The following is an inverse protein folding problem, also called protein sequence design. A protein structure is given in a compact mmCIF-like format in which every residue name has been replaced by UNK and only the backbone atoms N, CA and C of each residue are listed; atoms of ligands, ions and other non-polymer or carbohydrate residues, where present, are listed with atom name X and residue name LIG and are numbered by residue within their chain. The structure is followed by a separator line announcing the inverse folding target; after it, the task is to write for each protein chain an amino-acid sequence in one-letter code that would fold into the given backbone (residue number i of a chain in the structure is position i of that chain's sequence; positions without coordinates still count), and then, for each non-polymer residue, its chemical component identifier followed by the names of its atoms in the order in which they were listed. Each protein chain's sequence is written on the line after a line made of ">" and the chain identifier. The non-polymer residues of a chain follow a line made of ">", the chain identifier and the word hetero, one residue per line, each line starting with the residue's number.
data_IF_809665679073
#
_entry.id   IF_809665679073
#
_cell.length_a   1.000
_cell.length_b   1.000
_cell.length_c   1.000
_cell.angle_alpha   90.00
_cell.angle_beta   90.00
_cell.angle_gamma   90.00
#
_symmetry.space_group_name_H-M   'P 1'
#
loop_
_entity.id
_entity.type
_entity.pdbx_description
1 polymer ?
#
# COMPACT_ATOMS: atom_id res chain seq x y z
N UNK A 1 -15.11 -13.89 -15.01
CA UNK A 1 -15.27 -13.89 -13.63
C UNK A 1 -13.86 -14.62 -13.49
N UNK A 2 -13.23 -14.03 -12.86
CA UNK A 2 -11.73 -14.04 -11.98
C UNK A 2 -12.07 -15.47 -10.62
N UNK A 3 -11.82 -16.25 -11.12
CA UNK A 3 -11.69 -17.03 -9.27
C UNK A 3 -10.87 -16.87 -8.56
N UNK A 4 -11.10 -16.77 -7.41
CA UNK A 4 -10.18 -16.33 -5.79
C UNK A 4 -9.83 -18.09 -5.45
N UNK A 5 -8.42 -18.63 -6.05
CA UNK A 5 -8.50 -20.27 -6.07
C UNK A 5 -7.68 -19.85 -4.60
N UNK A 6 -8.66 -21.13 -3.69
CA UNK A 6 -7.66 -21.35 -2.28
C UNK A 6 -6.50 -21.82 -2.77
N UNK A 7 -5.47 -21.35 -1.92
CA UNK A 7 -3.72 -21.55 -1.66
C UNK A 7 -2.87 -20.87 -2.50
N UNK A 8 -3.33 -19.77 -3.19
CA UNK A 8 -2.99 -18.80 -4.05
C UNK A 8 -2.45 -17.45 -2.92
N UNK A 9 -1.71 -18.18 -1.69
CA UNK A 9 -1.17 -16.60 -0.76
C UNK A 9 -2.20 -15.23 -0.51
N UNK A 10 -3.23 -15.49 -0.36
CA UNK A 10 -4.59 -14.62 0.19
C UNK A 10 -4.32 -14.53 1.03
N UNK A 11 -3.80 -13.62 1.43
CA UNK A 11 -3.91 -13.24 3.41
C UNK A 11 -5.75 -12.85 3.42
N UNK A 12 -6.33 -12.52 4.38
CA UNK A 12 -7.26 -11.58 5.16
C UNK A 12 -6.72 -10.98 5.65
N UNK A 13 -7.79 -9.59 5.47
CA UNK A 13 -7.85 -7.86 6.93
C UNK A 13 -6.41 -7.40 5.94
N UNK A 14 -6.07 -7.45 4.57
CA UNK A 14 -4.86 -6.18 4.71
C UNK A 14 -5.10 -4.94 4.66
N UNK A 15 -5.67 -4.31 3.24
CA UNK A 15 -5.97 -3.08 3.59
C UNK A 15 -6.94 -2.79 2.45
N UNK A 16 -8.01 -2.15 2.78
CA UNK A 16 -8.91 -1.12 2.09
C UNK A 16 -9.20 0.19 2.61
N UNK A 17 -9.65 1.24 1.30
CA UNK A 17 -9.61 2.64 1.40
C UNK A 17 -11.05 2.62 0.69
N UNK A 18 -11.51 3.93 0.75
CA UNK A 18 -12.73 4.53 -0.02
C UNK A 18 -11.77 5.95 -0.64
N UNK A 19 -11.62 6.47 -1.99
CA UNK A 19 -11.73 7.99 -2.06
C UNK A 19 -12.30 8.70 -2.35
N UNK A 20 -12.50 9.95 -2.31
CA UNK A 20 -13.36 10.99 -2.26
C UNK A 20 -14.08 10.90 -3.55
N UNK A 21 -13.93 10.28 -4.77
CA UNK A 21 -14.81 9.83 -5.87
C UNK A 21 -15.66 8.43 -5.61
N UNK A 22 -15.27 8.18 -4.42
CA UNK A 22 -16.46 6.75 -3.91
C UNK A 22 -15.76 5.83 -4.97
N UNK A 23 -14.51 5.36 -4.98
CA UNK A 23 -14.15 4.37 -5.70
C UNK A 23 -13.36 4.01 -4.58
N UNK A 24 -13.34 2.27 -4.60
CA UNK A 24 -12.79 1.11 -3.27
C UNK A 24 -11.65 0.70 -4.22
N UNK A 25 -10.77 0.72 -2.99
CA UNK A 25 -9.59 0.47 -3.42
C UNK A 25 -9.09 -0.46 -1.94
N UNK A 26 -8.61 -1.95 -2.60
CA UNK A 26 -8.32 -2.82 -1.54
C UNK A 26 -6.90 -3.23 -1.74
N UNK A 27 -5.70 -3.38 -1.32
CA UNK A 27 -4.60 -4.44 -1.25
C UNK A 27 -4.43 -5.74 -0.56
N UNK A 28 -3.83 -6.31 -1.80
CA UNK A 28 -4.02 -7.47 -0.88
C UNK A 28 -2.48 -8.13 -1.93
N UNK A 29 -2.24 -9.47 -1.44
CA UNK A 29 -1.24 -10.44 -1.67
C UNK A 29 -1.46 -11.39 -2.45
N UNK A 30 -0.79 -12.20 -3.45
CA UNK A 30 -1.45 -13.33 -4.34
C UNK A 30 0.13 -13.64 -4.84
N UNK A 31 -0.37 -14.74 -4.91
CA UNK A 31 0.39 -16.00 -5.64
C UNK A 31 0.03 -16.77 -7.17
N UNK A 32 0.22 -15.75 -7.81
CA UNK A 32 -0.03 -16.32 -9.33
C UNK A 32 1.05 -16.56 -10.27
N UNK A 33 2.13 -16.42 -9.44
CA UNK A 33 3.54 -16.67 -10.69
C UNK A 33 4.54 -17.45 -9.50
N UNK A 34 4.37 -18.19 -8.43
CA UNK A 34 5.31 -19.34 -7.75
C UNK A 34 5.63 -18.05 -6.95
N UNK A 35 5.58 -16.78 -6.57
CA UNK A 35 5.81 -15.71 -5.35
C UNK A 35 4.51 -14.83 -5.22
N UNK A 36 4.76 -14.83 -3.90
CA UNK A 36 4.03 -13.08 -3.58
C UNK A 36 3.99 -11.95 -4.05
N UNK A 37 3.26 -11.20 -4.68
CA UNK A 37 3.03 -10.00 -5.14
C UNK A 37 1.83 -9.09 -4.69
N UNK A 38 2.15 -8.34 -4.09
CA UNK A 38 1.08 -7.21 -4.06
C UNK A 38 0.07 -7.00 -5.33
N UNK A 39 -0.99 -6.87 -4.98
CA UNK A 39 -2.18 -6.71 -5.83
C UNK A 39 -2.77 -5.47 -5.42
N UNK A 40 -2.91 -4.71 -6.35
CA UNK A 40 -4.07 -3.36 -6.14
C UNK A 40 -5.01 -4.08 -7.05
N UNK A 41 -6.31 -3.77 -5.72
CA UNK A 41 -7.82 -3.49 -7.00
C UNK A 41 -8.71 -2.59 -6.69
N UNK A 42 -9.25 -2.03 -7.58
CA UNK A 42 -10.08 -1.17 -7.49
C UNK A 42 -11.70 -1.61 -7.88
N UNK A 43 -12.89 -0.56 -7.58
CA UNK A 43 -13.81 -0.54 -8.45
C UNK A 43 -14.14 1.11 -8.39
N UNK A 44 -14.84 0.69 -9.59
CA UNK A 44 -14.77 2.35 -10.65
C UNK A 44 -16.31 2.80 -9.70
N UNK A 45 -16.88 3.73 -9.13
CA UNK A 45 -18.44 4.39 -9.00
C UNK A 45 -19.36 4.32 -10.08
N UNK A 46 -19.06 3.54 -11.01
CA UNK A 46 -19.57 3.22 -12.46
C UNK A 46 -20.97 2.68 -12.18
N UNK A 47 -22.02 2.72 -12.90
CA UNK A 47 -23.06 1.97 -12.69
C UNK A 47 -23.20 0.36 -12.95
N UNK A 48 -21.96 0.11 -13.58
CA UNK A 48 -21.91 -1.38 -14.24
C UNK A 48 -21.00 -1.87 -12.89
N UNK A 49 -20.33 -0.58 -11.94
CA UNK A 49 -19.54 -1.05 -11.02
C UNK A 49 -18.34 -1.97 -11.17
N UNK A 50 -17.82 -2.04 -12.47
CA UNK A 50 -16.35 -2.20 -12.70
C UNK A 50 -15.65 -2.58 -11.78
N UNK A 51 -14.54 -3.72 -11.43
CA UNK A 51 -13.46 -3.93 -10.91
C UNK A 51 -12.44 -4.25 -11.59
N UNK A 52 -11.09 -3.47 -10.82
CA UNK A 52 -9.56 -3.94 -11.55
C UNK A 52 -8.96 -4.32 -11.11
N UNK A 53 -7.97 -5.14 -11.44
CA UNK A 53 -6.69 -5.97 -10.53
C UNK A 53 -5.78 -5.69 -11.22
N UNK A 54 -4.47 -5.22 -10.76
CA UNK A 54 -3.09 -5.44 -11.57
C UNK A 54 -2.34 -5.96 -9.85
N UNK A 55 -1.16 -6.26 -10.16
CA UNK A 55 -0.15 -6.61 -9.66
C UNK A 55 0.84 -5.09 -9.35
N UNK A 56 1.15 -4.39 -8.12
CA UNK A 56 2.00 -3.15 -8.80
C UNK A 56 3.30 -3.92 -8.95
N UNK A 57 4.10 -2.44 -9.95
CA UNK A 57 4.85 -2.86 -10.88
C UNK A 57 6.45 -3.50 -10.61
N UNK A 58 6.70 -5.02 -11.14
CA UNK A 58 8.04 -5.47 -10.55
C UNK A 58 9.22 -4.40 -10.66
N UNK A 59 9.32 -4.09 -11.63
CA UNK A 59 10.35 -3.08 -11.89
C UNK A 59 10.32 -1.86 -10.53
N UNK A 60 9.87 -1.75 -9.81
CA UNK A 60 9.87 -0.60 -8.97
C UNK A 60 10.92 -1.19 -7.77
N UNK A 61 11.03 -2.64 -8.13
CA UNK A 61 11.72 -3.31 -7.19
C UNK A 61 13.47 -2.93 -7.44
N UNK A 62 13.81 -2.27 -8.38
CA UNK A 62 15.09 -1.98 -9.23
C UNK A 62 15.46 -0.37 -8.71
N UNK A 63 14.18 0.63 -7.96
CA UNK A 63 14.10 1.70 -8.28
C UNK A 63 14.24 1.61 -6.32
N UNK A 64 14.23 1.35 -5.69
CA UNK A 64 13.55 0.89 -4.34
C UNK A 64 14.68 0.37 -3.66
N UNK A 65 14.88 1.28 -2.77
CA UNK A 65 15.95 1.18 -1.51
C UNK A 65 15.69 -0.61 -0.14
N UNK A 66 14.06 -1.01 -0.95
CA UNK A 66 14.04 -1.81 -0.07
C UNK A 66 12.86 -3.05 -0.57
N UNK A 67 13.50 -2.93 -2.10
CA UNK A 67 13.12 -4.08 -2.93
C UNK A 67 11.58 -4.13 -2.86
N UNK A 68 10.74 -2.93 -2.44
CA UNK A 68 9.56 -2.98 -2.01
C UNK A 68 8.31 -4.38 -2.86
N UNK A 69 8.68 -4.28 -4.22
CA UNK A 69 7.52 -4.74 -5.05
C UNK A 69 7.81 -6.50 -4.93
N UNK A 70 8.84 -7.09 -4.42
CA UNK A 70 9.60 -8.81 -4.48
C UNK A 70 9.81 -9.16 -3.34
N UNK A 71 9.16 -8.28 -2.12
CA UNK A 71 9.75 -8.61 -1.12
C UNK A 71 8.46 -9.45 -0.17
N UNK A 72 6.76 -9.09 -0.66
CA UNK A 72 5.90 -9.48 -0.26
C UNK A 72 5.76 -10.99 0.15
N UNK A 73 5.67 -11.48 1.60
CA UNK A 73 5.83 -12.91 1.67
C UNK A 73 4.33 -13.30 2.44
N UNK A 74 4.05 -14.50 2.79
CA UNK A 74 2.46 -15.13 2.93
C UNK A 74 2.17 -14.87 3.93
N UNK A 75 3.13 -14.43 5.02
CA UNK A 75 3.28 -14.36 6.75
C UNK A 75 3.85 -12.59 6.54
N UNK A 76 4.02 -12.11 6.12
CA UNK A 76 4.50 -10.75 6.06
C UNK A 76 3.97 -9.52 6.51
N UNK A 77 4.60 -8.72 7.30
CA UNK A 77 3.88 -7.08 7.90
C UNK A 77 2.51 -7.16 6.84
N UNK A 78 1.28 -6.56 7.01
CA UNK A 78 0.27 -6.13 6.19
C UNK A 78 0.64 -4.98 5.35
N UNK A 79 0.30 -3.96 4.36
CA UNK A 79 0.21 -2.52 4.07
C UNK A 79 -0.91 -2.09 4.61
N UNK A 80 -0.88 -0.60 4.18
CA UNK A 80 -2.27 0.30 4.00
C UNK A 80 -1.85 0.57 2.94
N UNK A 81 -3.17 1.36 2.48
CA UNK A 81 -3.98 2.16 1.55
C UNK A 81 -4.10 3.26 2.31
N UNK A 82 -3.76 4.19 1.41
CA UNK A 82 -4.51 6.19 2.38
C UNK A 82 -5.07 6.81 0.64
N UNK A 83 -6.01 6.65 0.40
CA UNK A 83 -6.53 7.85 -0.10
C UNK A 83 -6.85 9.10 0.27
N UNK A 84 -5.70 10.42 0.15
CA UNK A 84 -5.44 11.40 0.83
C UNK A 84 -6.70 12.45 0.51
N UNK A 85 -7.22 13.27 1.52
CA UNK A 85 -8.58 14.38 1.00
C UNK A 85 -7.94 14.90 -0.37
N UNK A 86 -9.02 15.52 -1.08
CA UNK A 86 -8.73 16.60 -2.06
C UNK A 86 -7.37 16.24 -3.34
N UNK A 87 -6.90 14.63 -2.76
CA UNK A 87 -6.12 14.38 -3.89
C UNK A 87 -6.39 13.50 -4.88
N UNK A 88 -6.10 13.36 -5.97
CA UNK A 88 -6.22 11.99 -6.82
C UNK A 88 -5.31 11.29 -7.04
N UNK A 89 -4.09 10.84 -5.95
CA UNK A 89 -3.33 9.88 -5.53
C UNK A 89 -3.86 9.05 -4.94
N UNK A 90 -3.53 7.41 -4.61
CA UNK A 90 -3.76 6.52 -4.10
C UNK A 90 -2.36 6.51 -3.31
N UNK A 91 -1.74 6.28 -2.63
CA UNK A 91 -0.46 5.80 -1.79
C UNK A 91 -0.84 4.04 -0.85
N UNK A 92 0.22 4.06 -1.38
CA UNK A 92 0.27 2.51 -0.32
C UNK A 92 1.75 2.43 0.57
N UNK A 93 1.00 2.21 1.80
CA UNK A 93 2.38 2.23 2.61
C UNK A 93 2.67 0.89 2.78
N UNK A 94 3.78 0.56 2.51
CA UNK A 94 4.17 -1.14 2.19
C UNK A 94 5.66 -1.27 3.10
N UNK A 95 5.42 -1.99 3.69
CA UNK A 95 6.44 -2.88 4.86
C UNK A 95 7.38 -3.58 3.98
N UNK A 96 8.92 -3.33 4.09
CA UNK A 96 9.61 -4.52 3.54
C UNK A 96 9.82 -5.70 4.39
N UNK A 97 9.65 -6.60 3.48
CA UNK A 97 9.22 -8.33 4.58
C UNK A 97 10.12 -9.06 4.15
N UNK A 98 11.66 -8.54 3.60
CA UNK A 98 12.71 -9.23 3.22
C UNK A 98 13.26 -9.81 4.82
N UNK A 99 13.71 -10.75 5.15
CA UNK A 99 14.35 -11.54 5.98
C UNK A 99 14.99 -10.40 7.05
N UNK A 100 15.03 -10.11 8.47
CA UNK A 100 15.47 -9.29 9.45
C UNK A 100 15.10 -8.00 8.85
N UNK A 101 14.09 -7.28 7.58
CA UNK A 101 13.89 -6.15 7.43
C UNK A 101 13.74 -5.50 8.14
N UNK A 102 13.46 -3.87 8.75
CA UNK A 102 12.29 -3.17 9.09
C UNK A 102 12.09 -1.48 8.22
N UNK A 103 12.37 -1.52 6.81
CA UNK A 103 11.88 -0.89 5.97
C UNK A 103 11.14 -0.59 5.77
N UNK A 104 10.42 0.79 5.32
CA UNK A 104 9.38 1.11 5.03
C UNK A 104 9.17 2.32 3.57
N UNK A 105 8.23 1.35 2.61
CA UNK A 105 8.18 2.64 1.58
C UNK A 105 6.64 3.20 1.47
N UNK A 106 6.63 4.48 0.49
CA UNK A 106 5.53 5.00 0.03
C UNK A 106 5.62 5.15 -1.05
N UNK A 107 4.67 4.07 -1.98
CA UNK A 107 4.04 4.69 -3.46
C UNK A 107 3.25 5.44 -3.55
N UNK A 108 3.22 5.98 -4.79
CA UNK A 108 1.84 6.81 -4.99
C UNK A 108 1.41 6.38 -6.29
N UNK A 109 0.34 6.47 -6.53
CA UNK A 109 -0.20 5.74 -8.19
C UNK A 109 -1.73 7.30 -8.12
N UNK A 110 -1.89 7.06 -9.54
CA UNK A 110 -2.60 8.49 -9.85
C UNK A 110 -4.11 7.99 -10.70
N UNK A 111 -5.27 8.75 -9.89
CA UNK A 111 -6.07 8.86 -10.94
C UNK A 111 -6.17 8.35 -12.49
N UNK A 112 -5.35 9.44 -12.72
CA UNK A 112 -5.32 9.90 -14.08
C UNK A 112 -4.85 8.76 -15.15
N UNK A 113 -4.41 7.77 -14.78
CA UNK A 113 -3.59 6.38 -14.99
C UNK A 113 -4.20 5.38 -14.52
N UNK A 114 -5.05 5.52 -14.13
CA UNK A 114 -6.32 4.44 -13.74
C UNK A 114 -5.43 3.63 -12.29
N UNK A 115 -4.50 4.07 -11.88
CA UNK A 115 -3.87 3.40 -10.73
C UNK A 115 -2.99 2.62 -11.16
N UNK A 116 -2.55 2.70 -12.37
CA UNK A 116 -1.13 2.14 -12.89
C UNK A 116 0.05 2.23 -12.96
N UNK A 117 0.59 3.99 -12.07
CA UNK A 117 1.12 4.77 -13.15
C UNK A 117 1.82 4.82 -11.09
N UNK A 118 2.23 3.23 -10.55
CA UNK A 118 2.82 3.48 -9.61
C UNK A 118 4.43 4.02 -9.32
N UNK A 119 4.84 4.65 -8.47
CA UNK A 119 6.21 5.61 -8.31
C UNK A 119 6.53 5.39 -6.67
N UNK A 120 7.86 5.08 -6.24
CA UNK A 120 8.06 5.69 -4.97
C UNK A 120 8.32 6.86 -4.20
N UNK A 121 7.31 7.35 -3.75
CA UNK A 121 8.11 8.45 -2.82
C UNK A 121 8.19 8.73 -2.06
N UNK A 122 8.50 7.98 -1.07
CA UNK A 122 9.41 8.26 0.19
C UNK A 122 9.94 6.80 0.93
N UNK A 123 10.54 6.32 1.44
CA UNK A 123 11.67 5.48 1.43
C UNK A 123 12.88 5.48 3.07
N UNK A 124 12.41 4.92 3.66
CA UNK A 124 13.32 4.28 4.84
C UNK A 124 13.71 3.21 5.24
N UNK A 125 15.32 3.17 5.23
CA UNK A 125 15.64 1.44 5.46
C UNK A 125 15.40 0.44 6.33
N UNK A 126 15.29 1.63 7.92
CA UNK A 126 14.93 1.31 9.01
C UNK A 126 14.05 1.97 10.08
N UNK A 127 13.00 1.36 10.92
CA UNK A 127 12.45 2.04 11.67
C UNK A 127 11.20 0.98 11.49
N UNK A 128 10.77 0.60 10.87
CA UNK A 128 8.97 -0.05 10.53
C UNK A 128 9.30 -1.55 11.22
N UNK A 129 9.52 -2.27 12.33
CA UNK A 129 9.64 -3.67 12.52
C UNK A 129 8.34 -3.98 12.92
N UNK A 130 6.73 -3.61 13.12
CA UNK A 130 5.90 -4.22 12.79
C UNK A 130 4.96 -3.67 11.38
N UNK A 131 3.16 -3.33 11.92
CA UNK A 131 2.79 -3.40 10.46
C UNK A 131 2.44 -1.61 10.62
N UNK A 132 2.51 -0.99 9.89
CA UNK A 132 2.20 0.15 10.02
C UNK A 132 1.06 0.57 9.84
N UNK A 133 1.00 1.83 10.56
CA UNK A 133 -0.75 2.78 10.98
C UNK A 133 -0.36 3.47 10.66
N UNK A 134 -1.64 4.40 9.97
CA UNK A 134 -1.52 5.90 10.43
C UNK A 134 -2.80 6.49 10.45
N UNK A 135 -2.43 8.14 11.04
CA UNK A 135 -3.56 8.88 11.38
C UNK A 135 -4.58 9.35 10.61
N UNK A 136 -6.08 8.28 10.52
CA UNK A 136 -6.96 9.07 9.41
C UNK A 136 -8.13 10.04 9.18
N UNK A 137 -7.10 10.38 10.96
CA UNK A 137 -8.24 11.55 11.52
C UNK A 137 -7.51 13.16 11.05
N UNK A 138 -6.42 12.77 11.11
CA UNK A 138 -5.06 13.96 11.24
C UNK A 138 -5.43 14.21 9.52
N UNK A 139 -5.06 13.05 9.06
CA UNK A 139 -5.21 13.30 7.41
C UNK A 139 -6.20 13.58 7.03
N UNK A 140 -7.84 13.17 7.39
CA UNK A 140 -8.48 14.21 6.73
C UNK A 140 -9.34 14.88 6.98
N UNK A 141 -9.53 15.60 8.40
CA UNK A 141 -9.95 16.22 9.18
C UNK A 141 -9.24 17.20 9.87
N UNK A 142 -7.87 16.77 10.31
CA UNK A 142 -7.00 18.40 10.76
C UNK A 142 -6.25 18.31 9.95
N UNK A 143 -4.51 18.64 10.35
CA UNK A 143 -3.68 19.40 9.17
C UNK A 143 -3.33 18.97 7.69
N UNK A 144 -4.08 17.57 7.47
CA UNK A 144 -3.62 17.36 6.28
C UNK A 144 -2.63 16.16 6.13
N UNK A 145 -1.56 16.34 7.40
CA UNK A 145 -0.45 15.70 7.51
C UNK A 145 -0.73 13.95 7.57
N UNK A 146 0.04 13.20 6.68
CA UNK A 146 0.25 12.15 7.06
C UNK A 146 1.02 11.09 8.07
N UNK A 147 0.55 11.19 9.08
CA UNK A 147 1.38 10.37 10.64
C UNK A 147 1.12 9.58 10.22
N UNK A 148 2.06 9.04 10.61
CA UNK A 148 1.99 6.89 10.62
C UNK A 148 3.04 6.58 12.05
N UNK A 149 2.01 5.59 12.62
CA UNK A 149 2.34 5.29 13.79
C UNK A 149 3.61 3.98 13.77
N UNK A 150 4.58 4.05 14.13
CA UNK A 150 6.10 2.72 13.94
C UNK A 150 6.48 2.38 14.93
N UNK A 151 6.97 1.27 14.74
CA UNK A 151 7.44 0.71 16.35
C UNK A 151 8.98 -0.01 15.53
N UNK A 152 9.48 0.78 16.01
CA UNK A 152 10.89 0.55 15.74
C UNK A 152 11.47 -0.64 16.07
N UNK A 153 11.23 -1.31 17.38
CA UNK A 153 11.30 -2.43 18.26
C UNK A 153 11.90 -2.07 19.57
N UNK A 154 11.64 -1.22 19.96
CA UNK A 154 12.44 -0.91 21.50
C UNK A 154 10.94 0.46 21.84
N UNK A 155 10.72 1.06 20.73
CA UNK A 155 9.95 2.64 21.19
C UNK A 155 8.56 2.58 20.13
N UNK A 156 7.59 3.44 20.37
CA UNK A 156 6.59 3.63 19.71
C UNK A 156 7.23 4.99 18.79
N UNK A 157 6.63 5.12 17.91
CA UNK A 157 7.06 6.63 17.22
C UNK A 157 6.23 7.12 16.26
N UNK A 158 5.76 8.25 16.24
CA UNK A 158 4.83 9.05 14.74
C UNK A 158 5.93 9.59 14.32
N UNK A 159 5.90 9.47 12.89
CA UNK A 159 6.89 9.70 11.85
C UNK A 159 5.67 10.77 11.05
N UNK A 160 5.26 12.16 11.01
CA UNK A 160 5.01 13.22 10.28
C UNK A 160 5.73 13.21 8.89
N UNK A 161 5.36 12.82 7.88
CA UNK A 161 5.12 12.80 6.64
C UNK A 161 4.62 14.12 5.80
N UNK A 162 5.68 15.28 5.06
CA UNK A 162 4.84 15.54 4.04
C UNK A 162 5.18 15.31 2.62
N UNK A 163 4.01 14.21 2.25
CA UNK A 163 4.38 13.36 0.56
C UNK A 163 3.76 14.02 -0.56
N UNK A 164 3.80 15.23 -0.55
CA UNK A 164 3.98 15.79 -1.86
C UNK A 164 2.60 15.42 -2.29
N UNK A 165 1.76 16.56 -1.48
CA UNK A 165 -0.18 15.76 -2.24
C UNK A 165 -1.04 16.53 -2.81
#
# INVERSE_FOLDING_TARGET
>A
MASLDLHRGILNQEAQTVDQRGRIHVLNRENTTDTEQWYHYWRSPSPRMDWHRSPLPQALAEQSINNITRTPTVIGKRGKLVAPPKSDILLALLPNNAVNSTGLSILGSTAKKNFSDWKILWEVEEGNRWEVLFDRYRLAAGDGILSLFVVNGTEVGVLDLNVGL
#
